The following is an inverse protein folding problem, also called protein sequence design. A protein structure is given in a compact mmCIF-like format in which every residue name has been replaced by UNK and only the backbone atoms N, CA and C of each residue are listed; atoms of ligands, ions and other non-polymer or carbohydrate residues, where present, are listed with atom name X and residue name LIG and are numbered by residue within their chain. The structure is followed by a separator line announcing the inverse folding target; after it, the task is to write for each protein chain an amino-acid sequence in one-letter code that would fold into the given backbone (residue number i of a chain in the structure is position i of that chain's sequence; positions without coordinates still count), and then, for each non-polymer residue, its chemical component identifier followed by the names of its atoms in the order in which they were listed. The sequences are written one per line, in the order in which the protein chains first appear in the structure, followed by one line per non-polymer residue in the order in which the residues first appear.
data_IF_822042778180
#
_entry.id   IF_822042778180
#
_cell.length_a   1.000
_cell.length_b   1.000
_cell.length_c   1.000
_cell.angle_alpha   90.00
_cell.angle_beta   90.00
_cell.angle_gamma   90.00
#
_symmetry.space_group_name_H-M   'P 1'
#
loop_
_entity.id
_entity.type
_entity.pdbx_description
1 polymer ?
#
# COMPACT_ATOMS: atom_id res chain seq x y z
N UNK A 1 -12.76 -1.70 15.73
CA UNK A 1 -11.44 -1.78 15.20
C UNK A 1 -11.10 -2.17 14.02
N UNK A 2 -11.97 -1.32 13.20
CA UNK A 2 -11.59 -0.88 11.78
C UNK A 2 -10.46 0.04 12.12
N UNK A 3 -10.66 1.03 12.81
CA UNK A 3 -9.15 1.65 13.34
C UNK A 3 -7.78 1.32 13.39
N UNK A 4 -7.83 0.13 14.01
CA UNK A 4 -6.73 -0.92 13.78
C UNK A 4 -6.03 -1.46 12.71
N UNK A 5 -6.61 -1.85 11.44
CA UNK A 5 -6.40 -2.30 10.38
C UNK A 5 -5.71 -1.43 9.58
N UNK A 6 -6.89 -0.35 9.55
CA UNK A 6 -6.04 0.81 9.16
C UNK A 6 -4.49 1.46 9.27
N UNK A 7 -4.35 1.61 10.06
CA UNK A 7 -2.86 1.53 10.42
C UNK A 7 -1.78 0.52 9.53
N UNK A 8 -2.06 -0.70 9.76
CA UNK A 8 -0.95 -1.55 8.64
C UNK A 8 -0.95 -1.46 7.61
N UNK A 9 -2.42 -1.24 6.84
CA UNK A 9 -2.30 -1.14 5.36
C UNK A 9 -1.39 0.05 5.07
N UNK A 10 -1.73 1.29 5.97
CA UNK A 10 -0.77 2.52 5.48
C UNK A 10 0.59 2.59 6.03
N UNK A 11 1.27 1.31 7.21
CA UNK A 11 2.41 1.73 7.40
C UNK A 11 2.94 0.50 5.96
N UNK A 12 2.25 -0.29 5.65
CA UNK A 12 2.48 -1.32 4.36
C UNK A 12 3.03 -0.65 3.29
N UNK A 13 2.37 0.30 2.80
CA UNK A 13 1.93 1.35 1.36
C UNK A 13 2.83 1.83 1.67
N UNK A 14 3.82 3.36 2.89
CA UNK A 14 4.99 3.45 3.14
C UNK A 14 5.99 2.47 2.77
N UNK A 15 5.83 1.99 3.41
CA UNK A 15 7.22 0.33 3.59
C UNK A 15 7.51 0.13 1.80
N UNK A 16 6.32 -0.20 0.93
CA UNK A 16 6.73 -0.53 -0.23
C UNK A 16 7.30 0.78 -0.62
N UNK A 17 7.05 2.16 -0.65
CA UNK A 17 7.42 3.03 -1.53
C UNK A 17 8.71 3.24 -0.78
N UNK A 18 8.82 3.53 0.08
CA UNK A 18 10.37 3.29 0.51
C UNK A 18 11.46 2.66 0.20
N UNK A 19 11.04 1.33 0.13
CA UNK A 19 11.85 0.22 -0.65
C UNK A 19 12.37 0.70 -2.11
N UNK A 20 11.06 0.95 -3.10
CA UNK A 20 11.23 1.07 -4.19
C UNK A 20 12.17 2.23 -4.39
N UNK A 21 11.93 3.24 -3.42
CA UNK A 21 13.02 4.56 -3.48
C UNK A 21 14.42 4.01 -3.22
N UNK A 22 14.75 3.10 -2.15
CA UNK A 22 15.93 2.87 -2.03
C UNK A 22 16.33 1.69 -3.10
N UNK A 23 15.79 0.99 -3.57
CA UNK A 23 15.84 -0.16 -4.83
C UNK A 23 16.57 1.19 -5.90
N UNK A 24 15.60 2.53 -6.32
CA UNK A 24 16.42 3.04 -7.22
C UNK A 24 17.76 3.61 -6.63
N UNK A 25 17.97 3.99 -5.51
CA UNK A 25 18.77 4.98 -5.51
C UNK A 25 20.24 3.81 -5.33
N UNK A 26 19.82 2.60 -5.00
CA UNK A 26 20.95 1.83 -5.55
C UNK A 26 21.41 1.44 -6.59
N UNK A 27 20.29 1.57 -7.73
CA UNK A 27 20.64 1.39 -9.20
C UNK A 27 21.97 3.02 -9.53
N UNK A 28 21.06 3.81 -9.08
CA UNK A 28 21.78 5.29 -9.50
C UNK A 28 23.08 4.96 -8.70
N UNK A 29 23.58 4.59 -7.61
CA UNK A 29 24.85 4.35 -7.09
C UNK A 29 25.67 3.60 -7.51
N UNK A 30 25.48 2.80 -8.44
CA UNK A 30 26.18 1.93 -9.33
C UNK A 30 25.68 0.40 -8.86
N UNK A 31 25.28 0.04 -7.89
CA UNK A 31 24.86 -1.45 -7.85
C UNK A 31 24.35 -2.40 -8.92
N UNK A 32 25.06 -3.52 -9.43
CA UNK A 32 24.64 -4.17 -10.87
C UNK A 32 23.53 -4.80 -10.54
N UNK A 33 22.24 -4.29 -10.60
CA UNK A 33 21.09 -5.10 -10.62
C UNK A 33 20.75 -5.33 -12.10
N UNK A 34 20.78 -6.08 -13.00
CA UNK A 34 20.27 -6.31 -14.56
C UNK A 34 18.71 -5.83 -14.61
N UNK A 35 19.11 -5.32 -15.66
CA UNK A 35 17.94 -4.07 -15.69
C UNK A 35 16.40 -4.78 -15.82
N UNK A 36 16.60 -6.20 -16.64
CA UNK A 36 15.27 -6.94 -16.79
C UNK A 36 14.98 -7.13 -14.92
N UNK A 37 15.12 -7.81 -14.39
CA UNK A 37 15.24 -7.72 -12.80
C UNK A 37 14.64 -6.21 -11.86
N UNK A 38 15.69 -5.37 -12.21
CA UNK A 38 15.21 -4.20 -11.91
C UNK A 38 13.24 -4.01 -12.34
N UNK A 39 13.67 -4.00 -13.54
CA UNK A 39 12.30 -3.25 -14.20
C UNK A 39 11.20 -4.83 -13.67
N UNK A 40 11.23 -5.62 -13.83
CA UNK A 40 10.17 -6.77 -12.99
C UNK A 40 10.16 -6.18 -11.44
N UNK A 41 11.07 -5.98 -10.52
CA UNK A 41 11.02 -5.54 -9.51
C UNK A 41 10.03 -3.89 -9.51
N UNK A 42 10.69 -3.49 -9.95
CA UNK A 42 9.55 -1.95 -10.19
C UNK A 42 8.35 -2.03 -10.52
N UNK A 43 8.07 -2.91 -11.85
CA UNK A 43 6.58 -3.03 -12.23
C UNK A 43 5.88 -3.68 -10.82
N UNK A 44 6.33 -4.49 -10.34
CA UNK A 44 5.54 -5.63 -9.31
C UNK A 44 5.37 -4.56 -8.02
N UNK A 45 6.24 -3.65 -7.91
CA UNK A 45 5.98 -2.30 -6.60
C UNK A 45 4.97 -1.74 -6.87
N UNK A 46 5.33 -0.92 -8.19
CA UNK A 46 4.28 -0.25 -8.32
C UNK A 46 2.29 -0.92 -8.72
N UNK A 47 2.35 -2.41 -8.91
CA UNK A 47 1.42 -3.35 -8.68
C UNK A 47 0.71 -3.49 -7.73
N UNK A 48 1.90 -3.33 -6.38
CA UNK A 48 1.74 -3.72 -5.11
C UNK A 48 1.07 -2.74 -4.17
N UNK A 49 1.76 -1.23 -4.52
CA UNK A 49 1.33 0.19 -3.83
C UNK A 49 -0.01 0.37 -4.50
N UNK A 50 -0.54 0.31 -5.88
CA UNK A 50 -1.86 0.13 -6.45
C UNK A 50 -2.95 -0.79 -5.32
N UNK A 51 -2.62 -1.64 -5.37
CA UNK A 51 -3.53 -3.17 -5.20
C UNK A 51 -3.47 -2.63 -3.55
N UNK A 52 -2.64 -1.81 -2.74
CA UNK A 52 -3.06 -2.12 -1.31
C UNK A 52 -3.55 -0.47 -1.04
N UNK A 53 -3.36 0.56 -2.10
CA UNK A 53 -4.10 1.76 -2.08
C UNK A 53 -5.51 1.58 -2.46
N UNK A 54 -6.10 0.50 -3.31
CA UNK A 54 -6.98 0.00 -3.32
C UNK A 54 -7.66 -0.68 -2.09
N UNK A 55 -7.46 -1.41 -1.66
CA UNK A 55 -7.46 -2.11 -0.32
C UNK A 55 -8.05 -1.01 0.50
N UNK A 56 -6.94 -0.23 0.63
CA UNK A 56 -7.08 1.00 1.75
C UNK A 56 -8.24 1.70 1.92
N UNK A 57 -8.82 2.24 0.58
CA UNK A 57 -10.07 3.07 0.11
C UNK A 57 -11.36 2.06 0.59
N UNK A 58 -10.67 1.11 -0.13
CA UNK A 58 -12.38 -0.05 0.22
C UNK A 58 -13.05 -0.10 1.07
N UNK A 59 -11.41 -0.53 2.25
CA UNK A 59 -11.48 -1.04 3.67
C UNK A 59 -12.01 0.39 4.40
N UNK A 60 -11.93 1.34 3.73
CA UNK A 60 -12.49 2.92 4.84
C UNK A 60 -13.92 2.96 4.21
N UNK A 61 -14.47 2.52 3.32
CA UNK A 61 -15.72 2.94 2.76
C UNK A 61 -16.60 1.68 3.50
N UNK A 62 -16.25 0.74 3.19
CA UNK A 62 -16.70 -0.29 4.07
C UNK A 62 -17.02 -0.40 6.04
N UNK A 63 -16.08 0.13 5.96
CA UNK A 63 -15.76 0.97 7.78
C UNK A 63 -16.59 1.68 8.08
N UNK A 64 -17.18 2.68 7.50
CA UNK A 64 -17.99 3.91 7.60
C UNK A 64 -19.52 3.42 7.70
N UNK A 65 -19.75 2.42 6.38
CA UNK A 65 -21.03 1.83 6.71
C UNK A 65 -21.68 0.66 7.49
N UNK A 66 -20.58 0.19 8.47
CA UNK A 66 -20.78 -0.76 9.60
C UNK A 66 -20.62 0.61 10.52
N UNK A 67 -20.20 1.54 11.16
CA UNK A 67 -20.24 2.29 11.91
C UNK A 67 -21.63 3.03 12.32
N UNK A 68 -22.35 3.36 11.00
CA UNK A 68 -23.67 4.21 11.39
C UNK A 68 -24.18 3.06 11.47
N UNK A 69 -24.81 1.91 11.32
CA UNK A 69 -25.14 0.67 11.57
C UNK A 69 -25.20 0.40 13.25
N UNK A 70 -24.07 0.28 13.57
CA UNK A 70 -23.77 0.13 15.58
C UNK A 70 -24.40 1.69 15.81
N UNK A 71 -24.46 2.51 15.50
CA UNK A 71 -24.76 3.90 16.26
C UNK A 71 -26.65 4.06 16.40
N UNK A 72 -27.23 3.17 15.55
CA UNK A 72 -28.52 3.62 15.47
C UNK A 72 -29.18 4.70 14.48
N UNK A 73 -28.32 5.38 13.77
CA UNK A 73 -28.85 5.99 13.11
C UNK A 73 -29.28 5.92 11.65
N UNK A 74 -29.56 4.20 11.66
CA UNK A 74 -29.93 3.90 10.68
C UNK A 74 -31.29 2.46 10.45
N UNK A 75 -32.48 2.61 11.05
CA UNK A 75 -33.16 1.31 11.79
C UNK A 75 -33.44 0.65 10.20
#
# INVERSE_FOLDING_TARGET
MIDKLHKPFFFTLVGLVCLGAVIVILKIWGVELPDHLFFKIIGTLVVLILLFGFLLVVNSDFGQHKKLKDENYLD
#
